data_IF_653022720180
#
_entry.id   IF_653022720180
#
_cell.length_a   1.000
_cell.length_b   1.000
_cell.length_c   1.000
_cell.angle_alpha   90.00
_cell.angle_beta   90.00
_cell.angle_gamma   90.00
#
_symmetry.space_group_name_H-M   'P 1'
#
loop_
_entity.id
_entity.type
_entity.pdbx_description
1 polymer ?
#
# COMPACT_ATOMS: atom_id res chain seq x y z
N UNK A 1 11.41 32.25 -12.45
CA UNK A 1 10.66 32.55 -11.62
C UNK A 1 10.50 30.90 -10.19
N UNK A 2 11.06 31.08 -9.54
CA UNK A 2 11.39 29.70 -8.70
C UNK A 2 9.84 30.21 -8.28
N UNK A 3 8.99 29.01 -8.57
CA UNK A 3 7.61 29.10 -7.96
C UNK A 3 7.78 28.27 -6.54
N UNK A 4 8.09 29.33 -5.26
CA UNK A 4 8.24 28.90 -3.64
C UNK A 4 6.82 28.05 -3.20
N UNK A 5 7.10 26.75 -4.01
CA UNK A 5 6.28 26.13 -3.30
C UNK A 5 6.18 25.69 -1.59
N UNK A 6 4.71 25.88 -1.47
CA UNK A 6 4.32 26.15 0.05
C UNK A 6 5.36 24.60 0.95
N UNK A 7 5.57 24.79 1.86
CA UNK A 7 6.07 23.43 2.42
C UNK A 7 4.95 22.60 3.39
N UNK A 8 4.85 21.37 4.01
CA UNK A 8 3.97 21.01 4.03
C UNK A 8 3.63 21.75 5.65
N UNK A 9 4.16 22.67 6.57
CA UNK A 9 4.05 23.18 7.43
C UNK A 9 3.45 24.84 7.40
N UNK A 10 3.00 24.98 5.96
CA UNK A 10 2.56 26.43 5.37
C UNK A 10 1.63 25.78 4.75
N UNK A 11 1.33 24.71 4.82
CA UNK A 11 -0.56 24.74 4.30
C UNK A 11 -1.47 24.89 5.67
N UNK A 12 -2.82 25.29 4.99
CA UNK A 12 -3.55 25.01 6.55
C UNK A 12 -3.60 23.70 7.18
N UNK A 13 -3.92 23.89 8.73
CA UNK A 13 -4.30 22.20 9.88
C UNK A 13 -4.99 21.48 8.83
N UNK A 14 -6.17 22.19 8.23
CA UNK A 14 -6.91 21.22 7.80
C UNK A 14 -6.86 20.45 6.55
N UNK A 15 -5.70 20.85 5.71
CA UNK A 15 -4.99 20.17 4.18
C UNK A 15 -4.07 19.12 4.78
N UNK A 16 -3.45 19.45 5.73
CA UNK A 16 -2.35 18.52 6.54
C UNK A 16 -2.61 17.21 7.23
N UNK A 17 -1.88 16.17 6.32
CA UNK A 17 -2.45 14.63 6.41
C UNK A 17 -2.42 14.51 7.83
N UNK A 18 -1.15 14.89 8.82
CA UNK A 18 -1.36 13.98 9.86
C UNK A 18 -2.53 15.02 10.59
N UNK A 19 -3.02 16.04 10.61
CA UNK A 19 -3.87 17.00 11.40
C UNK A 19 -5.01 16.53 11.13
N UNK A 20 -5.40 16.43 9.98
CA UNK A 20 -6.25 15.72 9.16
C UNK A 20 -6.75 14.43 9.69
N UNK A 21 -6.18 13.65 9.91
CA UNK A 21 -6.03 12.03 10.52
C UNK A 21 -6.12 12.25 11.86
N UNK A 22 -6.14 13.40 12.78
CA UNK A 22 -6.23 13.04 13.79
C UNK A 22 -7.45 13.73 14.22
N UNK A 23 -8.38 14.50 13.22
CA UNK A 23 -8.82 15.43 13.12
C UNK A 23 -10.26 14.75 12.83
N UNK A 24 -10.23 13.86 11.88
CA UNK A 24 -11.49 13.55 10.95
C UNK A 24 -11.00 11.81 10.40
N UNK A 25 -10.27 11.46 11.08
CA UNK A 25 -9.92 10.14 10.93
C UNK A 25 -9.73 9.43 9.40
N UNK A 26 -8.56 8.13 9.16
CA UNK A 26 -8.14 7.93 8.18
C UNK A 26 -9.23 7.93 6.92
N UNK A 27 -10.07 7.41 7.50
CA UNK A 27 -11.62 7.48 6.48
C UNK A 27 -11.20 8.74 4.98
N UNK A 28 -10.91 10.15 5.90
CA UNK A 28 -11.09 10.87 4.94
C UNK A 28 -9.70 11.21 4.12
N UNK A 29 -8.96 10.41 4.18
CA UNK A 29 -7.42 10.94 3.49
C UNK A 29 -7.64 9.67 2.01
N UNK A 30 -7.17 10.43 1.38
CA UNK A 30 -6.53 9.65 0.14
C UNK A 30 -5.33 8.92 0.31
N UNK A 31 -5.28 7.94 -0.21
CA UNK A 31 -3.76 6.94 -0.07
C UNK A 31 -2.61 7.29 -0.21
N UNK A 32 -2.50 9.00 -1.37
CA UNK A 32 -1.62 9.71 -1.53
C UNK A 32 -1.07 10.26 -0.02
N UNK A 33 -2.50 10.84 0.90
CA UNK A 33 -2.15 11.50 2.39
C UNK A 33 -2.05 10.48 3.11
N UNK A 34 -2.35 8.76 2.79
CA UNK A 34 -1.64 8.10 3.90
C UNK A 34 -0.55 7.78 4.06
N UNK A 35 -0.23 7.56 2.42
CA UNK A 35 1.59 7.34 2.43
C UNK A 35 2.41 8.68 2.79
N UNK A 36 2.30 9.55 2.54
CA UNK A 36 3.01 11.13 3.17
C UNK A 36 2.61 10.85 4.47
N UNK A 37 1.84 10.39 5.01
CA UNK A 37 1.98 10.56 6.77
C UNK A 37 3.00 9.27 7.08
N UNK A 38 2.83 8.63 6.33
CA UNK A 38 4.19 7.45 6.65
C UNK A 38 5.71 8.08 5.99
N UNK A 39 5.60 8.46 4.85
CA UNK A 39 7.16 9.21 4.17
C UNK A 39 7.59 10.41 5.59
N UNK A 40 6.69 10.55 6.32
CA UNK A 40 6.77 12.06 7.54
C UNK A 40 7.44 13.15 6.76
N UNK A 41 8.20 13.23 5.58
CA UNK A 41 8.54 14.16 5.09
C UNK A 41 8.73 14.37 3.65
N UNK A 42 9.08 15.46 2.93
CA UNK A 42 8.73 15.16 1.26
C UNK A 42 10.31 15.00 0.85
N UNK A 43 10.83 15.62 -0.15
CA UNK A 43 12.17 15.85 -0.64
C UNK A 43 12.54 17.32 -1.43
N UNK A 44 13.37 17.74 -1.03
CA UNK A 44 14.19 19.33 -1.84
C UNK A 44 12.98 19.49 -2.84
N UNK A 45 12.03 20.52 -2.65
CA UNK A 45 10.81 20.89 -4.15
C UNK A 45 9.86 20.13 -3.71
N UNK A 46 9.78 19.11 -3.24
CA UNK A 46 8.48 18.16 -3.67
C UNK A 46 7.55 17.74 -2.12
N UNK A 47 6.84 18.02 -1.77
CA UNK A 47 6.29 17.76 -0.46
C UNK A 47 5.75 15.92 -0.51
N UNK A 48 5.81 15.93 0.48
CA UNK A 48 5.05 14.11 0.67
C UNK A 48 4.05 13.19 -0.05
N UNK A 49 2.84 14.15 0.24
CA UNK A 49 1.79 14.24 -0.73
C UNK A 49 1.95 14.01 -2.39
N UNK A 50 2.90 15.07 -2.56
CA UNK A 50 2.94 15.17 -3.91
C UNK A 50 4.00 13.70 -4.62
N UNK A 51 5.04 13.29 -3.88
CA UNK A 51 6.01 12.28 -3.94
C UNK A 51 5.04 10.84 -3.84
N UNK A 52 3.67 11.08 -3.38
CA UNK A 52 3.24 9.58 -3.18
C UNK A 52 2.32 9.61 -4.01
N UNK A 53 1.93 11.00 -4.64
CA UNK A 53 0.20 10.73 -5.58
C UNK A 53 1.19 10.47 -6.75
N UNK A 54 2.72 10.48 -7.08
CA UNK A 54 3.39 9.86 -8.31
C UNK A 54 4.00 8.58 -7.99
N UNK A 55 4.05 7.90 -7.27
CA UNK A 55 4.15 6.50 -6.71
C UNK A 55 3.42 5.89 -6.98
N UNK A 56 2.03 6.32 -6.73
CA UNK A 56 0.47 6.04 -7.66
C UNK A 56 0.19 5.73 -8.52
N UNK A 57 0.82 6.61 -9.46
CA UNK A 57 0.58 6.56 -10.87
C UNK A 57 1.45 6.32 -11.52
N UNK A 58 2.66 5.77 -10.99
CA UNK A 58 3.80 5.10 -12.01
C UNK A 58 3.65 3.83 -12.74
N UNK A 59 2.86 2.46 -11.90
CA UNK A 59 2.38 1.68 -12.64
C UNK A 59 1.17 2.07 -13.75
N UNK A 60 1.11 2.64 -14.94
CA UNK A 60 -0.04 2.25 -15.83
C UNK A 60 -0.70 1.24 -15.89
N UNK A 61 -0.83 0.19 -15.55
CA UNK A 61 -1.11 -1.09 -16.08
C UNK A 61 -2.05 -1.06 -14.69
N UNK A 62 -1.49 -0.95 -13.29
CA UNK A 62 -2.01 -1.18 -12.18
C UNK A 62 -1.89 0.47 -11.03
N UNK A 63 -2.10 1.35 -11.46
CA UNK A 63 -2.32 2.69 -10.95
C UNK A 63 -2.95 1.98 -9.26
N UNK A 64 -2.73 3.11 -8.36
CA UNK A 64 -2.80 2.95 -6.69
C UNK A 64 -1.93 2.15 -5.93
N UNK A 65 -2.81 1.70 -4.58
CA UNK A 65 -1.38 0.44 -3.89
C UNK A 65 -1.56 -0.80 -4.60
N UNK A 66 -2.53 -1.02 -5.39
CA UNK A 66 -1.96 -2.57 -5.77
C UNK A 66 -0.97 -2.34 -6.86
N UNK A 67 -0.57 -1.54 -7.17
CA UNK A 67 0.86 -1.09 -8.61
C UNK A 67 2.36 -1.83 -7.94
N UNK A 68 2.00 -0.96 -6.39
CA UNK A 68 3.26 -1.11 -5.25
C UNK A 68 3.14 -2.81 -4.78
N UNK A 69 2.39 -3.83 -5.07
CA UNK A 69 2.62 -5.31 -4.54
C UNK A 69 3.71 -6.03 -5.39
N UNK A 70 4.10 -5.69 -6.35
CA UNK A 70 5.29 -6.05 -7.68
C UNK A 70 6.28 -4.95 -7.61
N UNK A 71 6.36 -4.43 -6.76
CA UNK A 71 7.63 -3.19 -7.11
C UNK A 71 8.36 -3.55 -5.83
N UNK A 72 10.41 -3.56 -6.97
CA UNK A 72 11.18 -4.08 -6.21
C UNK A 72 11.71 -3.02 -5.20
N UNK A 73 12.66 -2.87 -4.26
CA UNK A 73 13.48 -2.14 -3.82
C UNK A 73 14.11 -0.95 -4.63
N UNK A 74 14.53 -2.08 -5.73
CA UNK A 74 15.67 -1.34 -6.62
C UNK A 74 15.05 -0.03 -7.88
N UNK A 75 13.66 -0.48 -7.84
CA UNK A 75 12.99 0.11 -8.56
C UNK A 75 12.03 1.10 -7.69
N UNK A 76 11.48 1.35 -6.64
CA UNK A 76 11.24 2.34 -6.00
C UNK A 76 12.16 3.11 -5.56
N UNK A 77 13.86 3.31 -5.01
CA UNK A 77 15.04 3.89 -5.47
C UNK A 77 15.04 4.35 -6.22
N UNK A 78 14.56 4.48 -7.74
CA UNK A 78 14.66 4.49 -8.78
C UNK A 78 14.33 6.41 -8.85
N UNK A 79 13.11 6.25 -8.06
CA UNK A 79 12.12 7.36 -7.84
C UNK A 79 12.40 9.03 -7.26
N UNK A 80 12.51 9.41 -7.79
CA UNK A 80 12.95 11.26 -7.06
C UNK A 80 12.33 10.96 -6.29
N UNK A 81 12.78 11.70 -4.91
CA UNK A 81 12.55 11.54 -3.61
C UNK A 81 12.31 10.05 -2.77
N UNK A 82 12.36 9.00 -3.53
CA UNK A 82 11.86 7.71 -2.88
C UNK A 82 13.53 7.34 -2.77
N UNK A 83 14.22 7.67 -0.98
CA UNK A 83 15.38 7.18 -0.81
C UNK A 83 15.34 5.21 0.05
N UNK A 84 16.29 4.89 0.06
CA UNK A 84 16.46 3.52 0.99
C UNK A 84 15.03 3.70 1.91
N UNK A 85 15.43 4.61 3.06
CA UNK A 85 14.33 4.61 4.15
C UNK A 85 12.56 4.67 3.71
N UNK A 86 12.58 5.59 2.80
CA UNK A 86 10.80 5.55 2.36
C UNK A 86 10.93 4.34 1.34
N UNK A 87 11.63 3.61 0.88
CA UNK A 87 11.33 2.37 -0.05
C UNK A 87 11.49 1.16 1.02
N UNK A 88 11.88 1.28 2.26
CA UNK A 88 11.75 0.19 3.31
C UNK A 88 10.66 0.54 3.87
N UNK A 89 9.99 1.50 4.04
CA UNK A 89 8.38 1.94 4.74
C UNK A 89 7.37 1.32 3.52
N UNK A 90 7.80 1.91 2.78
CA UNK A 90 6.72 1.10 1.61
C UNK A 90 6.79 -0.67 1.76
N UNK A 91 7.75 -1.31 1.66
CA UNK A 91 7.55 -2.37 1.40
C UNK A 91 7.11 -3.08 2.68
N UNK A 92 7.52 -2.47 3.92
CA UNK A 92 6.91 -2.89 5.10
C UNK A 92 5.57 -2.71 5.10
N UNK A 93 4.91 -1.82 4.63
CA UNK A 93 3.32 -1.29 4.35
C UNK A 93 2.48 -2.32 3.56
N UNK A 94 3.46 -2.45 2.66
CA UNK A 94 2.77 -3.77 1.90
C UNK A 94 2.94 -5.05 1.94
N UNK A 95 3.58 -5.84 3.17
CA UNK A 95 3.90 -6.46 3.51
C UNK A 95 2.75 -6.86 4.75
N UNK A 96 2.93 -5.68 5.58
CA UNK A 96 1.93 -5.27 6.34
C UNK A 96 -0.07 -5.79 5.91
N UNK A 97 0.10 -5.08 4.88
CA UNK A 97 -1.02 -4.88 4.25
C UNK A 97 -1.57 -6.38 3.67
N UNK A 98 -0.18 -7.55 2.84
CA UNK A 98 -0.66 -9.18 3.08
C UNK A 98 -0.95 -9.57 4.00
N UNK A 99 -0.08 -8.96 4.98
CA UNK A 99 -0.44 -9.88 6.25
C UNK A 99 -2.12 -9.77 6.68
N UNK A 100 -2.42 -8.78 6.45
CA UNK A 100 -3.64 -8.12 7.39
C UNK A 100 -4.67 -8.89 6.18
N UNK A 101 -4.82 -8.60 4.90
CA UNK A 101 -5.76 -9.74 4.12
C UNK A 101 -5.39 -11.10 4.55
N UNK A 102 -4.40 -11.72 4.53
CA UNK A 102 -4.44 -13.31 4.79
C UNK A 102 -5.15 -13.57 6.63
N UNK A 103 -4.73 -12.41 7.50
CA UNK A 103 -5.65 -12.60 8.65
C UNK A 103 -6.89 -12.16 8.85
N UNK A 104 -7.37 -11.62 7.76
CA UNK A 104 -8.64 -11.15 7.69
C UNK A 104 -9.61 -13.18 7.22
N UNK A 105 -8.41 -13.20 6.16
CA UNK A 105 -9.02 -14.79 5.67
C UNK A 105 -8.63 -15.94 6.76
N UNK A 106 -8.39 -15.52 8.59
CA UNK A 106 -8.67 -16.50 9.58
C UNK A 106 -10.17 -16.24 10.19
N UNK A 107 -10.67 -15.58 9.27
CA UNK A 107 -11.97 -15.30 9.89
C UNK A 107 -13.11 -16.22 9.90
N UNK A 108 -12.96 -17.50 10.11
CA UNK A 108 -14.02 -18.50 9.67
C UNK A 108 -14.00 -18.53 8.15
N UNK A 109 -13.07 -18.92 7.33
CA UNK A 109 -13.25 -19.23 5.71
C UNK A 109 -13.67 -21.10 6.13
N UNK A 110 -14.77 -21.12 6.10
CA UNK A 110 -15.58 -22.17 5.83
C UNK A 110 -15.60 -22.55 4.38
N UNK A 111 -14.70 -24.18 3.75
CA UNK A 111 -14.16 -24.56 2.64
C UNK A 111 -15.43 -25.30 2.33
N UNK A 112 -16.24 -25.03 1.95
CA UNK A 112 -17.72 -25.35 1.29
C UNK A 112 -18.09 -25.88 -0.24
N UNK A 113 -16.93 -25.19 -0.65
CA UNK A 113 -16.69 -25.39 -2.38
C UNK A 113 -15.38 -25.02 -2.98
N UNK A 114 -15.28 -25.68 -4.33
CA UNK A 114 -14.11 -24.86 -4.61
C UNK A 114 -14.23 -23.77 -5.16
N UNK A 115 -15.31 -22.69 -5.02
CA UNK A 115 -15.42 -21.37 -4.96
C UNK A 115 -15.00 -20.65 -3.58
N UNK A 116 -14.97 -21.17 -2.75
CA UNK A 116 -14.63 -21.24 -1.34
C UNK A 116 -12.91 -21.30 -1.74
N UNK A 117 -12.21 -22.13 -1.99
CA UNK A 117 -10.60 -22.30 -2.12
C UNK A 117 -10.50 -21.63 -2.83
N UNK A 118 -10.55 -20.81 -4.06
CA UNK A 118 -10.37 -19.76 -5.23
C UNK A 118 -10.18 -18.91 -4.15
N UNK A 119 -11.45 -18.42 -3.78
CA UNK A 119 -11.22 -17.04 -3.29
C UNK A 119 -10.13 -17.00 -1.86
N UNK A 120 -9.88 -17.63 -1.25
CA UNK A 120 -8.72 -17.86 -0.44
C UNK A 120 -7.78 -17.43 -1.29
N UNK A 121 -7.46 -18.61 -2.42
CA UNK A 121 -5.76 -18.69 -2.80
C UNK A 121 -5.59 -17.52 -4.27
N UNK A 122 -6.62 -17.06 -4.95
CA UNK A 122 -6.48 -16.81 -6.35
C UNK A 122 -5.77 -15.43 -6.65
N UNK A 123 -5.88 -14.57 -5.18
CA UNK A 123 -5.25 -13.45 -5.44
C UNK A 123 -3.74 -13.55 -4.97
N UNK A 124 -3.52 -14.57 -4.19
CA UNK A 124 -2.22 -15.01 -4.08
C UNK A 124 -1.69 -15.96 -5.52
N UNK A 125 -2.39 -16.78 -6.23
CA UNK A 125 -2.08 -17.72 -7.40
C UNK A 125 -1.86 -17.14 -8.44
N UNK A 126 -2.68 -15.69 -8.66
CA UNK A 126 -3.05 -15.32 -9.95
C UNK A 126 -1.13 -14.70 -10.79
N UNK A 127 -0.75 -14.23 -9.78
CA UNK A 127 0.44 -13.67 -10.13
C UNK A 127 1.93 -14.29 -10.26
N UNK A 128 1.39 -16.13 -10.41
CA UNK A 128 2.59 -17.37 -9.92
C UNK A 128 2.89 -17.51 -11.89
N UNK A 129 4.51 -17.61 -12.14
CA UNK A 129 4.31 -17.89 -13.61
C UNK A 129 4.63 -19.39 -13.47
N UNK A 130 4.52 -20.36 -12.38
CA UNK A 130 5.02 -21.18 -12.42
C UNK A 130 3.70 -22.07 -11.82
N UNK A 131 3.35 -23.70 -12.16
CA UNK A 131 3.11 -24.65 -11.22
C UNK A 131 2.97 -24.76 -9.58
N UNK A 132 2.24 -24.46 -9.04
CA UNK A 132 2.34 -24.61 -7.33
C UNK A 132 1.80 -25.37 -6.67
N UNK A 133 2.32 -26.60 -5.90
CA UNK A 133 0.93 -27.38 -5.37
C UNK A 133 0.76 -26.97 -3.96
N UNK A 134 -0.13 -27.07 -3.73
CA UNK A 134 -0.53 -26.68 -2.07
C UNK A 134 -1.68 -27.60 -1.86
N UNK A 135 -1.31 -27.90 0.17
CA UNK A 135 -1.63 -28.67 0.91
C UNK A 135 -2.70 -28.18 1.86
N UNK A 136 -3.83 -28.09 1.57
CA UNK A 136 -4.94 -27.35 2.85
C UNK A 136 -5.30 -28.39 3.76
N UNK A 137 -4.99 -28.35 5.10
CA UNK A 137 -5.43 -28.78 5.87
C UNK A 137 -6.54 -28.21 6.55
N UNK A 138 -8.05 -29.11 6.89
CA UNK A 138 -9.20 -28.48 7.65
C UNK A 138 -9.52 -29.64 8.54
N UNK A 139 -10.31 -28.91 9.66
CA UNK A 139 -10.74 -29.25 10.34
C UNK A 139 -12.40 -30.30 10.28
N UNK A 140 -13.09 -31.30 11.38
CA UNK A 140 -14.04 -31.31 11.03
C UNK A 140 -14.86 -30.67 10.35
N UNK A 141 -15.19 -29.11 11.25
CA UNK A 141 -16.19 -28.06 10.70
C UNK A 141 -15.65 -27.34 9.43
N UNK A 142 -14.59 -28.05 8.10
CA UNK A 142 -13.93 -27.40 6.82
C UNK A 142 -13.07 -25.96 6.93
N UNK A 143 -12.22 -25.80 8.22
CA UNK A 143 -11.95 -24.41 8.91
C UNK A 143 -10.24 -24.82 8.67
#
# INVERSE_FOLDING_TARGET
MDSQKMTMKELPESERPYEKLKKYGPHFLSDAELLAIVFRTGSRGERAVEIAQRLLTLNQYNPGLIGLYDTSLQELQKIKGIGEVKSIQIQAVMELSKRFAKYQGKEQFKISSPRSIAAIYMEEMRYLKQEHFKVVLLDTKNK
#
